data_IF_048154009032
#
_entry.id   IF_048154009032
#
_cell.length_a   1.000
_cell.length_b   1.000
_cell.length_c   1.000
_cell.angle_alpha   90.00
_cell.angle_beta   90.00
_cell.angle_gamma   90.00
#
_symmetry.space_group_name_H-M   'P 1'
#
loop_
_entity.id
_entity.type
_entity.pdbx_description
1 polymer ?
#
# COMPACT_ATOMS: atom_id res chain seq x y z
N UNK A 1 -14.62 -26.70 23.50
CA UNK A 1 -15.41 -25.25 23.26
C UNK A 1 -14.70 -25.10 21.93
N UNK A 2 -15.86 -24.87 21.05
CA UNK A 2 -15.03 -24.18 19.52
C UNK A 2 -15.18 -22.95 19.31
N UNK A 3 -14.10 -22.67 19.56
CA UNK A 3 -13.86 -20.67 19.63
C UNK A 3 -13.56 -20.57 18.01
N UNK A 4 -15.27 -20.17 17.47
CA UNK A 4 -15.79 -19.91 16.41
C UNK A 4 -14.67 -18.35 16.07
N UNK A 5 -13.79 -18.73 15.02
CA UNK A 5 -13.58 -17.42 14.81
C UNK A 5 -14.55 -16.40 14.02
N UNK A 6 -14.67 -15.11 14.42
CA UNK A 6 -15.62 -13.88 14.05
C UNK A 6 -14.36 -13.01 13.37
N UNK A 7 -14.77 -13.17 12.22
CA UNK A 7 -13.92 -12.09 10.71
C UNK A 7 -14.88 -11.01 11.53
N UNK A 8 -14.06 -9.95 11.72
CA UNK A 8 -14.06 -8.50 11.96
C UNK A 8 -13.79 -8.48 10.16
N UNK A 9 -15.81 -8.10 9.62
CA UNK A 9 -15.95 -7.90 8.30
C UNK A 9 -16.45 -6.28 7.76
N UNK A 10 -16.44 -5.53 9.33
CA UNK A 10 -17.04 -4.45 9.67
C UNK A 10 -15.46 -2.87 9.58
N UNK A 11 -14.53 -3.17 9.44
CA UNK A 11 -13.02 -2.47 9.26
C UNK A 11 -13.14 -1.96 8.14
N UNK A 12 -13.83 -2.05 7.01
CA UNK A 12 -13.91 -1.68 5.60
C UNK A 12 -13.92 -0.01 5.89
N UNK A 13 -12.99 0.43 5.91
CA UNK A 13 -13.15 2.14 5.38
C UNK A 13 -13.03 2.18 4.27
N UNK A 14 -14.18 2.38 3.57
CA UNK A 14 -14.55 3.10 2.66
C UNK A 14 -13.61 3.94 2.63
N UNK A 15 -11.82 3.77 2.02
CA UNK A 15 -11.40 4.99 1.32
C UNK A 15 -11.99 5.74 0.20
N UNK A 16 -12.34 7.22 0.14
CA UNK A 16 -13.17 7.80 -0.99
C UNK A 16 -12.03 8.03 -1.78
N UNK A 17 -11.22 7.10 -3.00
CA UNK A 17 -10.50 6.64 -3.67
C UNK A 17 -11.03 7.80 -4.48
N UNK A 18 -12.06 7.87 -4.95
CA UNK A 18 -12.51 8.96 -6.17
C UNK A 18 -13.04 10.05 -5.81
N UNK A 19 -12.52 10.96 -4.25
CA UNK A 19 -12.83 12.08 -4.17
C UNK A 19 -11.20 12.60 -3.85
N UNK A 20 -10.14 11.81 -4.06
CA UNK A 20 -8.77 12.50 -3.79
C UNK A 20 -8.35 13.37 -4.86
N UNK A 21 -8.82 13.71 -5.93
CA UNK A 21 -8.56 14.62 -7.08
C UNK A 21 -8.97 15.92 -6.31
N UNK A 22 -9.32 16.58 -5.12
CA UNK A 22 -9.97 17.59 -4.88
C UNK A 22 -9.22 18.09 -3.77
N UNK A 23 -8.31 17.64 -2.81
CA UNK A 23 -7.23 17.78 -2.14
C UNK A 23 -6.37 16.45 -1.57
N UNK A 24 -5.60 16.53 -2.42
CA UNK A 24 -4.54 15.38 -2.26
C UNK A 24 -3.76 15.48 -0.90
N UNK A 25 -3.76 16.92 -1.21
CA UNK A 25 -2.55 17.45 0.04
C UNK A 25 -3.00 17.20 1.82
N UNK A 26 -4.46 17.71 2.00
CA UNK A 26 -5.20 17.63 3.16
C UNK A 26 -5.05 15.63 3.43
N UNK A 27 -5.70 14.88 2.72
CA UNK A 27 -5.60 13.48 2.58
C UNK A 27 -4.49 12.90 2.72
N UNK A 28 -2.90 14.00 2.25
CA UNK A 28 -1.83 12.94 2.43
C UNK A 28 -1.37 13.82 3.56
N UNK A 29 -1.36 14.49 4.33
CA UNK A 29 -1.32 14.67 5.31
C UNK A 29 -1.86 14.31 7.03
N UNK A 30 -3.11 14.07 6.74
CA UNK A 30 -3.55 12.91 7.18
C UNK A 30 -3.16 11.39 6.97
N UNK A 31 -2.53 11.21 6.09
CA UNK A 31 -2.12 9.78 5.65
C UNK A 31 -0.68 9.51 6.35
N UNK A 32 0.26 10.67 7.06
CA UNK A 32 1.62 10.82 7.39
C UNK A 32 0.87 10.91 8.95
N UNK A 33 0.27 10.71 9.49
CA UNK A 33 -0.53 10.74 10.96
C UNK A 33 -1.00 9.43 11.60
N UNK A 34 -1.15 8.55 10.10
CA UNK A 34 -1.60 7.46 11.08
C UNK A 34 -0.26 6.54 10.91
N UNK A 35 -0.44 5.27 11.46
CA UNK A 35 1.02 4.48 11.80
C UNK A 35 1.30 4.15 10.56
N UNK A 36 0.92 3.84 9.02
CA UNK A 36 0.78 3.16 8.19
C UNK A 36 1.72 4.37 7.46
N UNK A 37 1.59 5.75 7.74
CA UNK A 37 2.45 6.65 6.95
C UNK A 37 3.59 6.94 7.99
N UNK A 38 3.63 6.72 9.09
CA UNK A 38 4.82 6.56 9.74
C UNK A 38 5.51 5.70 9.11
N UNK A 39 5.18 4.42 9.37
CA UNK A 39 5.80 2.92 8.72
C UNK A 39 6.39 3.64 7.34
N UNK A 40 5.73 4.49 6.68
CA UNK A 40 6.55 5.08 5.10
C UNK A 40 7.42 6.25 5.15
N UNK A 41 7.40 6.68 6.29
CA UNK A 41 8.54 8.37 6.66
C UNK A 41 9.56 7.02 7.20
N UNK A 42 9.54 6.09 8.14
CA UNK A 42 11.25 5.37 8.69
C UNK A 42 10.88 4.46 7.49
N UNK A 43 10.91 4.36 6.59
CA UNK A 43 11.28 3.11 5.39
C UNK A 43 12.03 3.55 4.20
N UNK A 44 13.67 3.20 4.23
CA UNK A 44 14.32 4.03 3.24
C UNK A 44 14.13 3.24 1.83
N UNK A 45 13.16 3.63 0.96
CA UNK A 45 12.57 2.99 -0.16
C UNK A 45 13.33 3.14 -1.34
N UNK A 46 14.21 4.07 -1.22
CA UNK A 46 15.04 4.05 -2.51
C UNK A 46 16.70 3.36 -2.70
N UNK A 47 16.88 2.97 -0.95
CA UNK A 47 18.25 2.23 -0.32
C UNK A 47 17.45 0.09 -0.84
N UNK A 48 15.80 0.18 -0.21
CA UNK A 48 15.55 -0.72 -1.05
C UNK A 48 15.40 -1.19 -2.10
N UNK A 49 14.98 -0.20 -3.06
CA UNK A 49 14.81 -0.59 -4.32
C UNK A 49 16.12 -1.15 -5.01
N UNK A 50 17.07 -0.19 -4.64
CA UNK A 50 18.41 -0.42 -4.83
C UNK A 50 18.93 -1.80 -4.73
N UNK A 51 18.83 -2.45 -3.13
CA UNK A 51 19.15 -3.52 -2.54
C UNK A 51 18.60 -5.07 -3.37
N UNK A 52 17.20 -4.53 -3.65
CA UNK A 52 16.55 -5.20 -4.68
C UNK A 52 16.65 -5.38 -6.04
N UNK A 53 17.70 -4.69 -6.33
CA UNK A 53 17.54 -4.67 -7.89
C UNK A 53 17.09 -4.59 -8.63
N UNK A 54 15.84 -3.97 -8.06
CA UNK A 54 14.56 -3.41 -9.12
C UNK A 54 14.65 -2.47 -10.22
N UNK A 55 15.04 -2.43 -11.21
CA UNK A 55 15.00 -1.43 -12.53
C UNK A 55 13.57 -1.40 -12.94
N UNK A 56 13.46 0.28 -13.37
CA UNK A 56 12.17 -0.17 -14.71
C UNK A 56 12.04 -0.31 -15.22
N UNK A 57 11.53 -1.17 -15.71
CA UNK A 57 11.23 -2.08 -16.64
C UNK A 57 11.27 -1.29 -18.23
N UNK A 58 12.24 -1.34 -19.01
CA UNK A 58 12.69 -1.08 -20.12
C UNK A 58 11.81 -1.32 -21.19
N UNK A 59 11.23 -2.46 -21.33
CA UNK A 59 10.85 -3.40 -22.36
C UNK A 59 9.82 -4.71 -21.75
N UNK A 60 8.48 -4.56 -22.29
CA UNK A 60 7.33 -5.21 -22.08
C UNK A 60 6.32 -3.85 -21.23
N UNK A 61 5.01 -4.84 -21.02
CA UNK A 61 3.83 -4.05 -20.64
C UNK A 61 4.18 -3.35 -19.67
N UNK A 62 3.16 -1.89 -19.82
CA UNK A 62 3.99 -0.94 -19.08
C UNK A 62 3.59 -1.55 -17.72
N UNK A 63 4.67 -1.27 -16.80
CA UNK A 63 5.00 -0.65 -15.52
C UNK A 63 3.74 0.42 -14.65
N UNK A 64 3.03 -0.25 -13.97
CA UNK A 64 1.88 0.79 -13.38
C UNK A 64 2.98 1.61 -11.70
N UNK A 65 3.81 0.94 -11.38
CA UNK A 65 4.63 1.45 -10.26
C UNK A 65 6.06 1.13 -10.66
N UNK A 66 6.61 2.56 -10.27
CA UNK A 66 8.05 2.11 -10.00
C UNK A 66 8.90 1.46 -9.10
N UNK A 67 9.80 1.21 -9.04
CA UNK A 67 10.47 0.46 -8.08
C UNK A 67 10.70 0.55 -6.60
N UNK A 68 10.25 2.09 -5.98
CA UNK A 68 9.86 2.40 -5.17
C UNK A 68 8.19 1.94 -4.87
N UNK A 69 7.31 2.07 -6.07
CA UNK A 69 6.07 2.03 -5.83
C UNK A 69 5.86 0.44 -5.56
N UNK A 70 6.67 -0.52 -6.19
CA UNK A 70 6.63 -2.22 -6.24
C UNK A 70 6.65 -2.06 -4.53
N UNK A 71 8.13 -1.76 -4.17
CA UNK A 71 8.16 -2.07 -2.67
C UNK A 71 6.86 -2.07 -1.82
N UNK A 72 6.86 -0.55 -2.17
CA UNK A 72 5.64 0.61 -1.42
C UNK A 72 4.23 -0.49 -1.30
N UNK A 73 3.93 -1.05 -2.48
CA UNK A 73 2.85 -1.83 -2.58
C UNK A 73 3.16 -3.16 -2.12
N UNK A 74 4.29 -4.53 -1.88
CA UNK A 74 4.63 -4.86 -1.11
C UNK A 74 4.18 -5.05 0.32
N UNK A 75 4.80 -4.03 1.20
CA UNK A 75 4.89 -3.50 2.09
C UNK A 75 3.22 -3.31 3.11
N UNK A 76 2.11 -2.98 1.78
CA UNK A 76 0.85 -2.39 2.31
C UNK A 76 0.47 -3.94 1.88
N UNK A 77 0.63 -4.69 0.85
CA UNK A 77 0.13 -6.28 1.41
C UNK A 77 0.12 -6.22 2.66
N UNK A 78 1.47 -6.49 3.21
CA UNK A 78 2.09 -7.32 4.07
C UNK A 78 1.27 -6.37 5.23
N UNK A 79 1.29 -5.42 4.91
CA UNK A 79 0.13 -4.71 6.34
C UNK A 79 -0.92 -4.91 6.76
N UNK A 80 -1.49 -5.46 5.64
CA UNK A 80 -2.94 -5.77 5.37
C UNK A 80 -3.25 -7.28 5.69
N UNK A 81 -2.24 -8.23 5.52
CA UNK A 81 -2.20 -9.16 5.05
C UNK A 81 -2.73 -9.83 4.13
N UNK A 82 -2.94 -9.56 2.97
CA UNK A 82 -3.38 -9.65 1.88
C UNK A 82 -2.89 -9.87 0.58
N UNK A 83 -3.35 -10.87 -0.12
CA UNK A 83 -3.03 -11.47 -0.82
C UNK A 83 -3.31 -10.43 -2.23
N UNK A 84 -2.51 -10.23 -3.35
CA UNK A 84 -2.53 -10.04 -4.50
C UNK A 84 -4.15 -9.81 -5.37
N UNK A 85 -4.37 -10.95 -5.19
CA UNK A 85 -5.90 -11.46 -5.29
C UNK A 85 -7.01 -10.51 -4.80
N UNK A 86 -6.85 -9.81 -3.71
CA UNK A 86 -7.70 -9.32 -2.90
C UNK A 86 -7.09 -8.01 -2.89
N UNK A 87 -6.14 -7.34 -3.40
CA UNK A 87 -5.93 -5.85 -3.50
C UNK A 87 -6.24 -5.46 -4.61
N UNK A 88 -6.81 -6.17 -6.26
CA UNK A 88 -7.78 -5.62 -7.11
C UNK A 88 -9.07 -5.46 -6.75
N UNK A 89 -9.53 -5.59 -5.29
CA UNK A 89 -11.12 -5.37 -4.96
C UNK A 89 -11.24 -4.48 -3.77
N UNK A 90 -9.90 -3.56 -3.51
CA UNK A 90 -10.02 -2.02 -3.24
C UNK A 90 -10.18 -1.03 -3.84
#
# INVERSE_FOLDING_TARGET
>A
MMTKIRRLSEFQYEIPIFTIDKDFDGFYAQFLKTDLGKIYLSTPFYELAKSFKLKDAQKGTDCYFSPKGKIALMMLKNYYGCSDKNLSNF
#
